data_IF_150081530792
#
_entry.id   IF_150081530792
#
_cell.length_a   1.000
_cell.length_b   1.000
_cell.length_c   1.000
_cell.angle_alpha   90.00
_cell.angle_beta   90.00
_cell.angle_gamma   90.00
#
_symmetry.space_group_name_H-M   'P 1'
#
loop_
_entity.id
_entity.type
_entity.pdbx_description
1 polymer ?
#
# COMPACT_ATOMS: atom_id res chain seq x y z
N UNK A 1 5.41 -12.48 -12.51
CA UNK A 1 4.43 -12.54 -11.28
C UNK A 1 5.06 -12.83 -9.75
N UNK A 2 5.67 -14.20 -9.70
CA UNK A 2 6.17 -14.08 -8.51
C UNK A 2 7.23 -13.58 -7.86
N UNK A 3 8.37 -12.78 -8.89
CA UNK A 3 8.99 -11.52 -8.53
C UNK A 3 8.19 -10.77 -7.98
N UNK A 4 7.26 -9.58 -8.31
CA UNK A 4 6.28 -8.50 -7.95
C UNK A 4 5.73 -8.52 -6.51
N UNK A 5 5.38 -10.12 -6.59
CA UNK A 5 4.35 -10.49 -5.32
C UNK A 5 5.36 -10.16 -4.27
N UNK A 6 6.33 -11.16 -4.26
CA UNK A 6 7.46 -10.87 -3.12
C UNK A 6 8.00 -9.49 -2.91
N UNK A 7 8.33 -8.35 -3.75
CA UNK A 7 8.43 -7.28 -3.73
C UNK A 7 7.42 -7.11 -2.78
N UNK A 8 5.96 -6.56 -3.21
CA UNK A 8 5.36 -6.68 -2.46
C UNK A 8 5.12 -6.89 -0.73
N UNK A 9 5.26 -7.87 -0.67
CA UNK A 9 4.85 -8.79 0.92
C UNK A 9 6.53 -7.93 1.51
N UNK A 10 7.73 -8.55 1.14
CA UNK A 10 8.49 -8.16 1.42
C UNK A 10 9.05 -6.26 1.84
N UNK A 11 8.94 -5.95 0.81
CA UNK A 11 8.23 -3.98 1.13
C UNK A 11 7.61 -4.01 2.19
N UNK A 12 6.19 -4.60 2.15
CA UNK A 12 5.07 -4.14 2.96
C UNK A 12 5.42 -4.68 4.86
N UNK A 13 6.75 -5.34 5.26
CA UNK A 13 7.26 -5.82 6.02
C UNK A 13 8.06 -4.90 6.50
N UNK A 14 8.68 -4.42 5.68
CA UNK A 14 9.73 -3.38 6.09
C UNK A 14 8.62 -1.98 6.58
N UNK A 15 7.64 -1.71 5.80
CA UNK A 15 6.93 -0.77 6.06
C UNK A 15 6.32 -0.82 7.31
N UNK A 16 5.77 -1.99 7.89
CA UNK A 16 5.09 -2.54 9.18
C UNK A 16 6.34 -2.45 10.23
N UNK A 17 7.55 -2.75 9.98
CA UNK A 17 8.32 -2.48 11.12
C UNK A 17 8.99 -1.14 11.41
N UNK A 18 8.84 -0.22 10.01
CA UNK A 18 9.19 0.88 10.33
C UNK A 18 8.04 1.96 11.22
N UNK A 19 6.62 1.50 10.87
CA UNK A 19 5.27 1.90 11.41
C UNK A 19 5.59 1.33 13.01
N UNK A 20 5.87 0.30 13.55
CA UNK A 20 6.12 -0.33 14.78
C UNK A 20 6.90 0.78 15.76
N UNK A 21 8.32 0.78 14.85
CA UNK A 21 9.27 1.79 15.44
C UNK A 21 8.79 2.82 15.51
N UNK A 22 8.18 3.57 14.97
CA UNK A 22 7.39 5.21 14.90
C UNK A 22 6.57 4.88 16.16
N UNK A 23 5.40 4.00 15.85
CA UNK A 23 4.82 3.82 17.15
C UNK A 23 5.14 3.99 18.36
N UNK A 24 6.13 2.73 18.98
CA UNK A 24 7.34 3.38 20.27
C UNK A 24 7.68 4.24 20.53
N UNK A 25 8.15 5.00 19.02
CA UNK A 25 8.45 6.47 19.79
C UNK A 25 7.60 7.41 19.94
N UNK A 26 6.58 7.03 19.44
CA UNK A 26 5.96 8.33 19.76
C UNK A 26 5.14 7.90 20.78
N UNK A 27 4.65 6.56 21.85
CA UNK A 27 4.40 6.45 23.11
C UNK A 27 5.13 6.82 24.03
N UNK A 28 6.84 6.89 23.76
CA UNK A 28 7.62 7.19 24.41
C UNK A 28 8.05 8.53 23.98
N UNK A 29 7.42 9.75 23.55
CA UNK A 29 7.65 11.10 23.77
C UNK A 29 6.26 11.42 24.10
N UNK A 30 5.15 11.27 24.22
CA UNK A 30 3.78 10.69 24.76
C UNK A 30 4.27 10.92 26.70
N UNK A 31 4.82 9.99 26.88
CA UNK A 31 5.33 8.95 28.05
C UNK A 31 6.07 10.20 29.02
N UNK A 32 7.14 10.57 28.44
CA UNK A 32 8.59 11.69 28.27
C UNK A 32 7.88 13.02 28.54
N UNK A 33 6.13 13.29 28.55
CA UNK A 33 5.59 15.01 28.49
C UNK A 33 5.76 15.43 26.85
N UNK A 34 6.52 14.85 26.37
CA UNK A 34 6.53 15.85 25.07
C UNK A 34 5.34 15.43 23.79
N UNK A 35 4.14 16.51 24.40
CA UNK A 35 2.95 16.28 23.44
C UNK A 35 2.99 17.20 22.37
N UNK A 36 3.98 17.90 22.09
CA UNK A 36 3.63 18.91 20.76
C UNK A 36 3.57 18.01 19.90
N UNK A 37 2.81 18.37 18.81
CA UNK A 37 2.39 18.25 17.54
C UNK A 37 2.48 17.15 16.98
N UNK A 38 2.06 15.92 17.99
CA UNK A 38 2.47 14.13 18.04
C UNK A 38 1.21 13.94 16.74
N UNK A 39 0.25 14.93 16.30
CA UNK A 39 -0.86 14.47 15.26
C UNK A 39 -0.08 14.32 14.30
N UNK A 40 0.97 14.53 13.81
CA UNK A 40 1.77 14.68 12.64
C UNK A 40 2.54 12.87 12.59
N UNK A 41 3.53 12.68 13.50
CA UNK A 41 4.07 11.26 13.62
C UNK A 41 2.85 10.52 13.62
N UNK A 42 1.55 10.55 14.60
CA UNK A 42 0.35 9.38 14.48
C UNK A 42 -0.19 9.71 13.26
N UNK A 43 -0.10 10.38 11.92
CA UNK A 43 -0.54 10.64 10.69
C UNK A 43 0.73 9.66 10.30
N UNK A 44 1.85 9.75 10.17
CA UNK A 44 2.62 9.06 9.61
C UNK A 44 3.00 7.35 9.93
N UNK A 45 2.94 7.02 11.28
CA UNK A 45 2.48 6.11 11.40
C UNK A 45 1.52 5.07 11.18
N UNK A 46 0.30 6.24 11.26
CA UNK A 46 -0.73 5.98 10.27
C UNK A 46 -0.81 4.94 8.99
N UNK A 47 -0.29 6.01 7.80
CA UNK A 47 0.55 5.97 6.68
C UNK A 47 1.05 4.82 6.44
N UNK A 48 2.23 4.71 6.93
CA UNK A 48 2.98 3.47 7.51
C UNK A 48 2.21 1.85 7.43
N UNK A 49 2.00 1.98 8.66
CA UNK A 49 1.11 0.65 8.62
C UNK A 49 -0.35 0.52 7.76
N UNK A 50 -1.12 1.44 7.57
CA UNK A 50 -2.20 1.70 6.86
C UNK A 50 -1.69 0.68 5.03
N UNK A 51 -1.22 2.12 4.68
CA UNK A 51 -0.87 2.17 3.43
C UNK A 51 0.58 1.11 3.14
N UNK A 52 1.88 1.32 3.91
CA UNK A 52 2.82 0.54 3.89
C UNK A 52 2.75 -1.11 3.96
N UNK A 53 2.08 -0.77 4.60
CA UNK A 53 1.73 -2.48 5.07
C UNK A 53 0.89 -3.22 4.66
N UNK A 54 -0.44 -2.76 5.26
CA UNK A 54 -1.83 -3.47 5.51
C UNK A 54 -2.21 -3.71 3.73
N UNK A 55 -2.35 -2.28 3.18
CA UNK A 55 -2.45 -2.15 1.56
C UNK A 55 -1.70 -2.94 1.02
N UNK A 56 -0.36 -3.02 1.00
CA UNK A 56 0.23 -3.11 0.00
C UNK A 56 0.84 -4.95 0.23
N UNK A 57 0.73 -5.16 1.25
CA UNK A 57 0.18 -6.66 1.70
C UNK A 57 -1.41 -7.26 0.59
N UNK A 58 -2.25 -6.81 1.26
CA UNK A 58 -3.44 -7.03 0.46
C UNK A 58 -3.44 -6.57 -0.84
N UNK A 59 -2.77 -5.87 -1.58
CA UNK A 59 -2.57 -6.01 -3.35
C UNK A 59 -1.38 -6.94 -3.42
N UNK A 60 -0.35 -7.21 -2.82
CA UNK A 60 0.80 -8.52 -2.80
C UNK A 60 -0.26 -9.82 -3.16
N UNK A 61 -1.08 -10.50 -1.75
CA UNK A 61 -1.70 -10.96 -1.54
C UNK A 61 -2.78 -11.43 -3.06
N UNK A 62 -3.23 -10.35 -3.47
CA UNK A 62 -4.59 -10.65 -4.00
C UNK A 62 -4.18 -10.98 -5.79
N UNK A 63 -2.35 -10.14 -5.89
CA UNK A 63 -2.29 -10.44 -6.99
C UNK A 63 -1.53 -11.91 -7.11
N UNK A 64 -1.39 -12.62 -5.87
CA UNK A 64 -0.62 -14.15 -5.73
C UNK A 64 -1.90 -14.96 -5.66
N UNK A 65 -3.25 -14.53 -4.98
CA UNK A 65 -4.33 -15.53 -4.64
C UNK A 65 -5.35 -15.41 -6.01
N UNK A 66 -5.77 -14.65 -6.50
CA UNK A 66 -6.72 -14.14 -7.28
C UNK A 66 -6.53 -15.40 -8.98
N UNK A 67 -7.27 -15.81 -9.54
CA UNK A 67 -7.36 -16.85 -10.62
C UNK A 67 -6.63 -15.76 -11.49
N UNK A 68 -5.70 -16.17 -12.40
CA UNK A 68 -5.06 -15.58 -13.22
C UNK A 68 -5.86 -15.34 -14.57
N UNK A 69 -5.81 -14.17 -14.94
CA UNK A 69 -5.98 -13.39 -16.31
C UNK A 69 -6.22 -14.71 -17.05
N UNK A 70 -7.43 -14.34 -18.27
CA UNK A 70 -7.58 -14.76 -19.57
C UNK A 70 -6.85 -14.15 -20.15
N UNK A 71 -6.43 -15.04 -21.34
CA UNK A 71 -5.82 -14.49 -22.13
C UNK A 71 -6.20 -13.41 -23.12
N UNK A 72 -7.63 -13.11 -23.18
CA UNK A 72 -7.96 -12.06 -24.00
C UNK A 72 -8.48 -11.24 -22.58
N UNK A 73 -7.67 -10.41 -21.60
CA UNK A 73 -8.10 -10.05 -20.24
C UNK A 73 -7.12 -8.38 -20.81
N UNK A 74 -7.93 -7.31 -21.48
CA UNK A 74 -7.48 -6.37 -21.53
C UNK A 74 -6.90 -5.57 -20.72
N UNK A 75 -7.75 -5.44 -19.59
CA UNK A 75 -7.44 -4.93 -18.44
C UNK A 75 -6.17 -5.50 -17.28
N UNK A 76 -5.69 -6.77 -17.25
CA UNK A 76 -4.72 -7.59 -16.85
C UNK A 76 -3.34 -6.85 -17.19
N UNK A 77 -2.90 -5.76 -16.52
CA UNK A 77 -1.13 -6.29 -17.30
C UNK A 77 -0.20 -6.00 -15.67
N UNK A 78 0.70 -7.29 -16.71
CA UNK A 78 1.98 -7.14 -15.34
C UNK A 78 2.83 -5.96 -15.51
N UNK A 79 3.29 -4.88 -16.02
CA UNK A 79 3.60 -3.70 -16.15
C UNK A 79 2.86 -2.42 -15.45
N UNK A 80 1.44 -2.76 -15.47
CA UNK A 80 0.77 -1.98 -14.06
C UNK A 80 0.89 -2.37 -13.34
N UNK A 81 0.67 -3.87 -13.04
CA UNK A 81 1.37 -4.00 -11.45
C UNK A 81 2.19 -3.72 -10.95
N UNK A 82 3.61 -3.17 -11.85
CA UNK A 82 4.81 -3.03 -11.33
C UNK A 82 4.89 -1.39 -11.03
N UNK A 83 4.18 -0.80 -12.44
CA UNK A 83 3.76 0.99 -11.95
C UNK A 83 2.80 1.02 -10.71
N UNK A 84 2.33 0.46 -10.58
CA UNK A 84 1.11 0.16 -8.89
C UNK A 84 2.47 0.11 -7.83
N UNK A 85 3.06 -0.50 -8.08
CA UNK A 85 4.41 -1.48 -7.07
C UNK A 85 5.30 -0.15 -6.50
N UNK A 86 5.94 0.90 -7.42
CA UNK A 86 6.67 2.20 -7.10
C UNK A 86 5.48 3.30 -7.10
N UNK A 87 4.32 3.25 -7.58
CA UNK A 87 3.55 4.69 -6.77
C UNK A 87 3.15 4.07 -5.35
N UNK A 88 2.68 3.35 -4.62
CA UNK A 88 2.24 2.77 -3.46
C UNK A 88 3.40 2.60 -2.66
N UNK A 89 4.72 2.23 -3.13
CA UNK A 89 6.08 2.41 -2.21
C UNK A 89 6.42 3.27 -1.89
N UNK A 90 6.62 4.46 -2.91
CA UNK A 90 7.27 5.79 -2.71
C UNK A 90 6.16 7.00 -2.37
N UNK A 91 5.03 6.69 -2.94
CA UNK A 91 4.12 7.54 -2.18
C UNK A 91 4.21 7.57 -0.33
N UNK A 92 3.32 6.20 -0.35
CA UNK A 92 4.23 6.08 1.13
C UNK A 92 5.64 6.58 1.61
N UNK A 93 6.58 6.14 1.48
CA UNK A 93 7.97 6.88 1.68
C UNK A 93 7.93 8.13 2.03
N UNK A 94 7.33 8.61 0.71
CA UNK A 94 7.47 10.44 0.68
C UNK A 94 6.96 10.88 1.60
N UNK A 95 5.23 10.14 1.50
CA UNK A 95 4.53 10.79 2.57
C UNK A 95 5.16 11.04 3.90
N UNK A 96 5.55 9.58 4.37
CA UNK A 96 6.31 9.73 5.62
C UNK A 96 7.55 10.18 6.15
N UNK A 97 8.07 10.69 4.75
CA UNK A 97 9.65 11.25 4.97
C UNK A 97 8.99 12.71 5.51
N UNK A 98 7.93 13.07 4.66
CA UNK A 98 7.37 14.74 4.67
C UNK A 98 6.93 14.94 6.49
N UNK A 99 5.88 14.36 6.62
CA UNK A 99 5.31 14.11 7.67
C UNK A 99 6.33 14.19 9.09
N UNK A 100 7.04 12.96 9.04
CA UNK A 100 8.22 13.16 10.04
C UNK A 100 9.84 14.68 9.77
N UNK A 101 9.08 15.17 8.76
CA UNK A 101 10.31 16.24 8.43
C UNK A 101 9.69 17.40 9.26
N UNK A 102 8.34 17.64 9.20
CA UNK A 102 7.56 18.48 10.19
C UNK A 102 7.98 18.73 11.37
N UNK A 103 8.01 16.95 12.06
CA UNK A 103 7.83 17.11 13.19
C UNK A 103 9.15 17.39 14.14
N UNK A 104 10.60 17.06 13.09
CA UNK A 104 11.68 17.26 13.39
C UNK A 104 12.18 18.02 13.53
N UNK A 105 12.24 18.74 12.05
CA UNK A 105 12.51 19.85 11.49
C UNK A 105 12.25 21.27 11.51
N UNK A 106 10.27 21.39 11.90
CA UNK A 106 9.56 21.95 11.83
C UNK A 106 9.56 22.99 10.25
N UNK A 107 9.69 21.90 9.31
CA UNK A 107 9.92 22.04 7.81
C UNK A 107 8.89 22.22 7.26
N UNK A 108 8.41 23.54 7.02
CA UNK A 108 6.41 23.51 6.92
C UNK A 108 6.18 23.32 5.12
N UNK A 109 7.05 23.60 4.18
CA UNK A 109 6.93 23.16 3.29
C UNK A 109 6.85 21.19 2.80
N UNK A 110 7.74 20.95 3.58
CA UNK A 110 7.12 19.04 3.49
C UNK A 110 5.86 18.58 3.12
N UNK A 111 5.04 19.83 3.25
CA UNK A 111 3.06 19.23 2.78
C UNK A 111 3.16 19.12 1.69
N UNK A 112 3.86 19.44 0.72
CA UNK A 112 4.19 19.51 -0.76
C UNK A 112 4.64 17.58 -0.75
N UNK A 113 5.62 17.56 -0.26
CA UNK A 113 5.43 15.84 -0.46
C UNK A 113 4.81 15.32 0.22
N UNK A 114 3.60 15.32 1.48
CA UNK A 114 2.62 14.65 1.82
C UNK A 114 1.75 14.59 1.03
N UNK A 115 1.36 15.83 0.06
CA UNK A 115 0.57 16.19 -0.80
C UNK A 115 1.02 14.89 -1.90
N UNK A 116 2.26 15.22 -2.22
CA UNK A 116 2.50 14.35 -3.64
C UNK A 116 2.27 12.53 -3.26
N UNK A 117 2.86 12.12 -2.07
CA UNK A 117 2.87 11.17 -1.67
C UNK A 117 1.34 10.36 -1.25
N UNK A 118 0.56 11.43 -0.78
CA UNK A 118 -0.85 11.50 -1.05
C UNK A 118 -1.49 10.88 -2.37
N UNK A 119 -0.93 11.51 -3.22
CA UNK A 119 -1.28 11.70 -4.77
C UNK A 119 -0.89 10.70 -5.37
N UNK A 120 0.39 9.84 -4.88
CA UNK A 120 0.65 8.71 -5.49
C UNK A 120 0.16 7.30 -4.71
N UNK A 121 -0.19 7.36 -3.59
CA UNK A 121 -1.25 6.65 -2.84
C UNK A 121 -2.81 6.67 -3.57
N UNK A 122 -3.46 7.73 -4.10
CA UNK A 122 -4.58 7.76 -5.00
C UNK A 122 -4.74 7.14 -6.06
N UNK A 123 -3.68 7.17 -6.82
CA UNK A 123 -3.60 7.06 -8.21
C UNK A 123 -2.89 5.76 -8.07
N UNK A 124 -2.30 4.68 -7.23
CA UNK A 124 -2.21 3.70 -7.01
C UNK A 124 -3.05 3.01 -6.54
N UNK A 125 -4.18 3.25 -6.06
CA UNK A 125 -5.94 2.85 -5.11
C UNK A 125 -6.15 2.47 -6.88
N UNK A 126 -6.21 3.30 -7.53
CA UNK A 126 -7.20 3.55 -8.85
C UNK A 126 -6.20 2.04 -10.02
N UNK A 127 -5.32 2.19 -10.02
CA UNK A 127 -4.05 1.24 -10.76
C UNK A 127 -4.29 -0.25 -10.46
N UNK A 128 -4.30 -0.38 -9.37
CA UNK A 128 -4.58 -1.71 -8.51
C UNK A 128 -6.00 -2.22 -8.86
N UNK A 129 -7.00 -1.34 -8.63
CA UNK A 129 -8.36 -1.60 -8.67
C UNK A 129 -8.77 -1.72 -10.24
N UNK A 130 -8.79 -1.45 -10.95
CA UNK A 130 -8.47 -1.70 -12.37
C UNK A 130 -8.09 -2.71 -13.01
N UNK A 131 -6.34 -2.95 -12.36
CA UNK A 131 -5.77 -4.25 -12.88
C UNK A 131 -6.25 -5.26 -11.95
N UNK A 132 -6.71 -5.47 -11.28
CA UNK A 132 -7.61 -6.51 -10.58
C UNK A 132 -9.16 -6.80 -11.37
N UNK A 133 -9.80 -6.04 -11.54
CA UNK A 133 -10.97 -5.74 -11.43
C UNK A 133 -11.76 -7.33 -11.89
N UNK A 134 -11.08 -7.92 -13.57
CA UNK A 134 -11.73 -9.17 -13.71
C UNK A 134 -11.14 -10.27 -13.47
N UNK A 135 -10.17 -10.35 -12.59
CA UNK A 135 -9.69 -11.15 -11.51
C UNK A 135 -10.75 -11.46 -10.06
N UNK A 136 -11.28 -10.34 -10.08
CA UNK A 136 -12.49 -10.50 -9.01
C UNK A 136 -13.13 -11.59 -9.33
N UNK A 137 -13.22 -13.10 -9.25
CA UNK A 137 -14.37 -14.22 -9.70
C UNK A 137 -13.62 -15.40 -8.67
N UNK A 138 -15.14 -16.30 -8.82
CA UNK A 138 -14.55 -17.54 -7.97
C UNK A 138 -13.65 -18.14 -8.33
N UNK A 139 -12.52 -19.11 -7.50
CA UNK A 139 -11.84 -20.16 -7.85
C UNK A 139 -12.31 -21.20 -8.01
N UNK A 140 -11.95 -21.62 -9.34
CA UNK A 140 -13.06 -23.02 -9.61
C UNK A 140 -14.02 -23.31 -10.33
N UNK A 141 -14.85 -21.94 -10.46
CA UNK A 141 -16.53 -21.81 -10.96
C UNK A 141 -16.37 -22.41 -12.12
N UNK A 142 -15.26 -21.89 -13.10
CA UNK A 142 -14.65 -22.46 -14.83
C UNK A 142 -15.14 -23.79 -14.69
N UNK A 143 -14.82 -24.35 -14.05
CA UNK A 143 -15.08 -26.02 -13.80
C UNK A 143 -16.34 -26.65 -13.48
N UNK A 144 -16.80 -25.62 -12.87
CA UNK A 144 -18.23 -26.19 -12.49
C UNK A 144 -19.19 -25.37 -13.08
N UNK A 145 -19.26 -23.99 -13.78
CA UNK A 145 -19.47 -23.61 -14.71
C UNK A 145 -19.99 -24.27 -16.21
N UNK A 146 -18.47 -24.86 -16.06
CA UNK A 146 -17.90 -25.76 -17.54
C UNK A 146 -18.87 -26.90 -17.21
N UNK A 147 -19.32 -27.50 -16.28
CA UNK A 147 -20.44 -28.57 -15.97
C UNK A 147 -22.08 -28.00 -15.92
N UNK A 148 -22.14 -26.72 -16.43
CA UNK A 148 -23.49 -26.45 -16.13
C UNK A 148 -23.94 -26.19 -15.09
N UNK A 149 -23.52 -26.33 -13.90
CA UNK A 149 -23.84 -25.50 -12.60
C UNK A 149 -23.98 -24.56 -12.50
N UNK A 150 -25.30 -24.17 -12.48
CA UNK A 150 -25.34 -22.27 -12.09
C UNK A 150 -25.15 -22.09 -10.65
N UNK A 151 -24.62 -21.14 -9.61
CA UNK A 151 -24.49 -20.85 -8.44
C UNK A 151 -25.83 -20.63 -7.91
#
# INVERSE_FOLDING_TARGET
MFTIVRRYIKTSLIFFLAGLLLGVWILYLRLAGSADNLGVLISAHTHLILFGFMVMLIMGVAYWMFPRPAKEDFRYSPRLSEINYWFITLGTAIRAVGEISIYIYSWDSAVFLIAFGAGAQLIAGFIFSWNIWTRIRSVGSHHREAKGEKF
#
